data_IF_798706731331
#
_entry.id   IF_798706731331
#
_cell.length_a   1.000
_cell.length_b   1.000
_cell.length_c   1.000
_cell.angle_alpha   90.00
_cell.angle_beta   90.00
_cell.angle_gamma   90.00
#
_symmetry.space_group_name_H-M   'P 1'
#
loop_
_entity.id
_entity.type
_entity.pdbx_description
1 polymer ?
#
# COMPACT_ATOMS: atom_id res chain seq x y z
N UNK A 1 0.80 -27.54 11.96
CA UNK A 1 1.31 -26.74 10.65
C UNK A 1 2.68 -27.20 10.32
N UNK A 2 2.89 -27.77 8.86
CA UNK A 2 4.17 -28.12 8.25
C UNK A 2 4.50 -27.14 8.30
N UNK A 3 6.10 -26.80 8.63
CA UNK A 3 6.87 -25.74 8.48
C UNK A 3 7.70 -25.97 6.69
N UNK A 4 7.48 -24.94 5.85
CA UNK A 4 8.09 -24.77 4.84
C UNK A 4 9.34 -25.73 4.71
N UNK A 5 9.73 -26.51 3.56
CA UNK A 5 11.35 -26.78 3.48
C UNK A 5 12.16 -25.23 3.19
N UNK A 6 13.43 -24.94 3.26
CA UNK A 6 14.70 -23.88 3.69
C UNK A 6 13.85 -23.63 1.74
N UNK A 7 13.42 -24.57 0.53
CA UNK A 7 13.54 -24.46 -1.05
C UNK A 7 12.38 -23.61 -0.70
N UNK A 8 11.41 -24.45 -0.80
CA UNK A 8 10.14 -23.43 -0.59
C UNK A 8 10.15 -22.23 -0.72
N UNK A 9 10.51 -21.63 1.25
CA UNK A 9 10.74 -20.30 1.10
C UNK A 9 11.26 -19.09 0.61
N UNK A 10 13.16 -20.33 0.18
CA UNK A 10 13.46 -19.12 -1.37
C UNK A 10 12.37 -18.89 -2.39
N UNK A 11 11.95 -20.02 -2.73
CA UNK A 11 11.42 -20.12 -4.37
C UNK A 11 9.92 -19.03 -3.69
N UNK A 12 9.33 -19.11 -2.62
CA UNK A 12 8.17 -18.19 -2.48
C UNK A 12 9.08 -16.22 -2.37
N UNK A 13 10.00 -16.26 -1.40
CA UNK A 13 11.02 -14.95 -1.70
C UNK A 13 11.22 -14.52 -2.84
N UNK A 14 11.95 -15.35 -3.79
CA UNK A 14 12.06 -15.07 -4.87
C UNK A 14 10.86 -14.48 -5.87
N UNK A 15 9.85 -15.35 -5.91
CA UNK A 15 8.40 -14.58 -6.68
C UNK A 15 7.91 -13.32 -5.95
N UNK A 16 7.86 -13.02 -4.38
CA UNK A 16 7.82 -12.06 -4.14
C UNK A 16 8.67 -10.52 -4.36
N UNK A 17 9.84 -11.18 -4.49
CA UNK A 17 10.96 -10.46 -5.32
C UNK A 17 10.76 -9.74 -6.58
N UNK A 18 9.99 -10.70 -7.44
CA UNK A 18 9.50 -10.79 -8.94
C UNK A 18 8.14 -9.65 -8.34
N UNK A 19 7.41 -10.19 -7.63
CA UNK A 19 5.73 -9.33 -8.09
C UNK A 19 6.28 -7.87 -7.29
N UNK A 20 7.34 -7.47 -6.68
CA UNK A 20 7.42 -5.96 -6.16
C UNK A 20 8.67 -5.41 -7.22
N UNK A 21 8.99 -6.15 -7.85
CA UNK A 21 9.74 -5.78 -9.22
C UNK A 21 11.93 -5.25 -8.29
N UNK A 22 11.93 -6.17 -7.24
CA UNK A 22 13.26 -6.47 -6.67
C UNK A 22 14.12 -7.87 -7.26
N UNK A 23 13.44 -8.27 -7.98
CA UNK A 23 14.70 -9.88 -8.23
C UNK A 23 16.08 -9.45 -8.83
N UNK A 24 15.92 -8.41 -9.48
CA UNK A 24 17.22 -8.04 -9.94
C UNK A 24 18.46 -7.45 -8.76
N UNK A 25 17.64 -6.80 -7.66
CA UNK A 25 18.98 -6.70 -6.32
C UNK A 25 18.38 -7.68 -5.52
N UNK A 26 17.99 -8.55 -5.34
CA UNK A 26 17.96 -9.69 -4.25
C UNK A 26 19.14 -10.13 -3.73
N UNK A 27 20.35 -9.62 -4.14
CA UNK A 27 21.71 -9.83 -3.63
C UNK A 27 22.12 -8.47 -2.91
N UNK A 28 21.86 -7.38 -3.41
CA UNK A 28 22.15 -5.97 -2.07
C UNK A 28 21.65 -6.26 -1.02
N UNK A 29 21.92 -5.33 -0.19
CA UNK A 29 21.96 -4.99 1.10
C UNK A 29 20.58 -4.09 1.41
N UNK A 30 19.75 -4.40 1.87
CA UNK A 30 18.06 -3.66 2.01
C UNK A 30 18.78 -1.78 2.25
N UNK A 31 19.89 -1.91 2.79
CA UNK A 31 20.07 -0.20 3.48
C UNK A 31 21.39 0.28 1.85
N UNK A 32 21.09 -0.62 0.87
CA UNK A 32 21.66 -0.06 -0.60
C UNK A 32 20.53 0.75 -1.69
N UNK A 33 19.57 0.05 -0.98
CA UNK A 33 17.95 0.50 -1.90
C UNK A 33 17.96 1.85 -1.51
N UNK A 34 16.81 2.45 -2.44
CA UNK A 34 16.28 3.81 -2.25
C UNK A 34 15.13 3.39 -1.05
N UNK A 35 14.78 4.62 -0.73
CA UNK A 35 13.72 4.53 0.13
C UNK A 35 12.54 3.56 -0.85
N UNK A 36 11.84 4.62 -1.75
CA UNK A 36 10.56 4.01 -2.48
C UNK A 36 10.86 2.20 -2.74
N UNK A 37 12.00 1.65 -3.29
CA UNK A 37 12.19 -0.20 -3.08
C UNK A 37 12.82 -0.39 -1.67
N UNK A 38 12.77 0.28 -0.71
CA UNK A 38 12.84 -0.33 0.94
C UNK A 38 11.77 -0.45 0.84
N UNK A 39 10.51 0.60 1.15
CA UNK A 39 8.85 0.57 1.49
C UNK A 39 8.44 -1.36 0.21
N UNK A 40 8.75 -1.29 -0.79
CA UNK A 40 8.53 -2.57 -1.94
C UNK A 40 9.23 -3.73 -1.28
N UNK A 41 10.19 -3.69 -0.57
CA UNK A 41 10.91 -4.97 -0.16
C UNK A 41 10.21 -4.76 1.68
N UNK A 42 9.50 -4.25 2.45
CA UNK A 42 8.75 -4.10 3.25
C UNK A 42 7.20 -5.01 3.08
N UNK A 43 6.73 -4.73 2.07
CA UNK A 43 5.51 -5.14 1.49
C UNK A 43 5.68 -6.49 1.40
N UNK A 44 6.56 -7.00 0.14
CA UNK A 44 7.05 -8.53 0.06
C UNK A 44 7.50 -9.37 1.14
N UNK A 45 8.12 -8.65 2.36
CA UNK A 45 8.44 -9.63 3.75
C UNK A 45 6.92 -9.59 4.76
N UNK A 46 6.04 -8.20 3.97
CA UNK A 46 4.81 -8.50 5.19
C UNK A 46 3.85 -9.96 4.23
N UNK A 47 4.37 -9.87 2.81
CA UNK A 47 3.22 -11.28 2.23
C UNK A 47 3.73 -12.16 2.56
N UNK A 48 5.39 -12.67 3.21
CA UNK A 48 6.15 -13.74 3.15
C UNK A 48 4.65 -14.57 4.17
N UNK A 49 4.29 -13.77 4.99
CA UNK A 49 3.18 -14.27 6.07
C UNK A 49 1.81 -14.80 5.40
N UNK A 50 1.47 -14.51 4.15
CA UNK A 50 0.42 -14.97 3.65
C UNK A 50 -0.88 -14.44 4.48
N UNK A 51 -0.54 -13.04 5.11
CA UNK A 51 -1.95 -12.23 5.66
C UNK A 51 -3.27 -12.36 5.08
N UNK A 52 -4.58 -12.34 5.60
CA UNK A 52 -5.61 -12.22 5.17
C UNK A 52 -5.78 -10.23 4.94
N UNK A 53 -5.09 -9.62 6.19
CA UNK A 53 -5.28 -8.46 6.09
C UNK A 53 -4.02 -7.84 5.93
N UNK A 54 -3.86 -6.78 5.76
CA UNK A 54 -3.06 -5.64 5.92
C UNK A 54 -3.07 -4.40 6.21
N UNK A 55 -2.31 -3.94 7.51
CA UNK A 55 -2.62 -2.46 7.66
C UNK A 55 -1.47 -1.42 7.59
N UNK A 56 -1.61 -0.72 6.61
CA UNK A 56 -0.57 0.10 5.97
C UNK A 56 -0.70 1.27 5.99
N UNK A 57 0.01 2.22 6.65
CA UNK A 57 0.31 3.54 7.62
C UNK A 57 0.95 4.33 6.65
N UNK A 58 0.30 5.58 5.74
CA UNK A 58 1.20 6.20 5.11
C UNK A 58 2.32 5.52 3.96
N UNK A 59 2.23 4.35 3.32
CA UNK A 59 2.80 3.76 2.33
C UNK A 59 3.53 4.46 1.11
N UNK A 60 2.89 5.84 1.01
CA UNK A 60 3.57 6.63 -0.12
C UNK A 60 4.43 7.46 0.61
N UNK A 61 4.48 7.99 1.75
CA UNK A 61 5.17 8.56 2.51
C UNK A 61 6.34 9.23 2.11
N UNK A 62 7.06 10.03 1.73
CA UNK A 62 8.63 10.38 1.51
C UNK A 62 8.55 9.91 0.19
N UNK A 63 7.95 8.91 -0.48
CA UNK A 63 8.25 8.65 -2.04
C UNK A 63 8.02 9.77 -2.61
N UNK A 64 9.35 9.51 -3.94
CA UNK A 64 8.99 10.28 -5.38
C UNK A 64 7.79 9.83 -6.25
N UNK A 65 7.18 11.23 -6.57
CA UNK A 65 5.90 11.04 -6.97
C UNK A 65 5.38 10.37 -8.22
N UNK A 66 7.00 9.88 -8.59
CA UNK A 66 7.21 9.09 -10.32
C UNK A 66 6.87 7.74 -9.83
N UNK A 67 7.49 7.17 -8.85
CA UNK A 67 7.30 6.20 -8.02
C UNK A 67 5.50 5.50 -7.67
N UNK A 68 5.08 6.47 -6.87
CA UNK A 68 4.09 6.06 -6.46
C UNK A 68 2.86 5.48 -7.30
N UNK A 69 2.99 5.91 -8.57
CA UNK A 69 2.03 4.98 -9.23
C UNK A 69 2.39 3.36 -8.93
N UNK A 70 3.55 3.21 -9.41
CA UNK A 70 4.05 1.67 -8.68
C UNK A 70 3.92 0.89 -7.87
N UNK A 71 3.51 1.78 -6.68
CA UNK A 71 3.21 1.51 -5.26
C UNK A 71 1.54 1.27 -5.41
N UNK A 72 1.04 1.86 -5.97
CA UNK A 72 -0.37 1.99 -5.87
C UNK A 72 -0.90 0.57 -7.08
N UNK A 73 -0.34 0.50 -8.32
CA UNK A 73 -0.66 -0.33 -9.02
C UNK A 73 -0.15 -2.22 -8.24
N UNK A 74 0.87 -2.04 -7.48
CA UNK A 74 1.23 -3.32 -6.43
C UNK A 74 0.56 -3.71 -5.79
N UNK A 75 -0.68 -2.59 -5.08
CA UNK A 75 -1.45 -2.44 -3.80
C UNK A 75 -2.61 -2.92 -4.27
N UNK A 76 -2.91 -2.37 -5.22
CA UNK A 76 -4.23 -3.16 -6.20
C UNK A 76 -3.99 -4.37 -6.05
N UNK A 77 -3.04 -5.06 -6.90
CA UNK A 77 -3.02 -6.50 -7.00
C UNK A 77 -2.99 -7.23 -5.93
N UNK A 78 -2.21 -6.88 -4.65
CA UNK A 78 -2.30 -7.57 -3.71
C UNK A 78 -3.68 -7.48 -2.98
N UNK A 79 -4.68 -7.03 -3.14
CA UNK A 79 -6.16 -7.33 -3.45
C UNK A 79 -6.42 -8.00 -3.81
N UNK A 80 -6.34 -7.60 -5.34
CA UNK A 80 -6.72 -8.44 -6.72
C UNK A 80 -6.44 -9.84 -6.54
N UNK A 81 -5.28 -10.20 -6.74
CA UNK A 81 -5.21 -11.15 -7.54
C UNK A 81 -4.25 -12.39 -5.88
N UNK A 82 -4.07 -11.52 -4.87
CA UNK A 82 -3.77 -12.33 -3.72
C UNK A 82 -5.27 -12.46 -2.54
N UNK A 83 -6.12 -11.57 -2.68
CA UNK A 83 -7.25 -11.71 -1.63
C UNK A 83 -6.67 -11.29 -0.69
N UNK A 84 -5.74 -10.26 -0.83
CA UNK A 84 -5.90 -9.96 0.86
C UNK A 84 -6.42 -8.15 1.04
N UNK A 85 -7.59 -8.31 2.14
CA UNK A 85 -8.00 -6.80 2.45
C UNK A 85 -6.47 -5.94 3.24
N UNK A 86 -7.17 -4.66 2.06
CA UNK A 86 -6.29 -3.62 2.77
C UNK A 86 -6.84 -2.45 3.99
N UNK A 87 -6.29 -2.28 4.77
CA UNK A 87 -6.68 -1.05 5.38
C UNK A 87 -5.36 -0.05 5.30
N UNK A 88 -5.76 1.16 4.84
CA UNK A 88 -4.81 2.00 4.34
C UNK A 88 -4.76 3.48 5.09
N UNK A 89 -3.86 3.93 5.68
CA UNK A 89 -4.24 5.05 6.19
C UNK A 89 -3.05 5.93 5.76
N UNK A 90 -4.17 7.11 4.53
CA UNK A 90 -3.26 8.27 4.03
C UNK A 90 -3.93 9.42 4.08
N UNK A 91 -3.05 10.62 3.54
CA UNK A 91 -3.47 12.29 3.67
C UNK A 91 -3.16 12.44 2.40
N UNK A 92 -2.87 11.33 1.40
CA UNK A 92 -2.86 12.15 -0.17
C UNK A 92 -3.47 11.68 -0.89
N UNK A 93 -4.45 12.32 -0.94
CA UNK A 93 -5.70 12.30 -1.70
C UNK A 93 -6.14 11.31 -3.37
N UNK A 94 -5.23 11.18 -3.70
CA UNK A 94 -4.94 11.28 -5.48
C UNK A 94 -4.45 9.75 -4.58
N UNK A 95 -3.48 9.31 -4.29
CA UNK A 95 -3.21 7.91 -3.75
C UNK A 95 -4.94 7.39 -3.02
N UNK A 96 -5.73 7.79 -2.15
CA UNK A 96 -6.65 6.95 -1.70
C UNK A 96 -7.80 7.11 -2.57
N UNK A 97 -7.93 8.40 -3.73
CA UNK A 97 -8.99 7.97 -4.76
C UNK A 97 -8.86 6.65 -5.80
N UNK A 98 -7.76 6.76 -5.87
CA UNK A 98 -7.36 5.46 -6.79
C UNK A 98 -6.83 4.24 -6.26
N UNK A 99 -7.07 4.00 -5.07
CA UNK A 99 -6.58 2.92 -4.12
C UNK A 99 -8.02 2.21 -3.69
N UNK A 100 -8.66 2.97 -2.82
CA UNK A 100 -9.61 2.65 -2.07
C UNK A 100 -11.34 2.51 -2.50
N UNK A 101 -11.63 1.34 -2.13
CA UNK A 101 -13.27 1.32 -2.01
C UNK A 101 -14.17 2.23 -1.54
N UNK A 102 -13.60 2.19 -0.36
CA UNK A 102 -14.19 2.86 0.46
C UNK A 102 -13.64 3.80 1.39
N UNK A 103 -14.13 4.76 1.56
CA UNK A 103 -12.95 6.02 2.71
C UNK A 103 -13.72 6.29 3.47
N UNK A 104 -13.32 6.15 4.65
CA UNK A 104 -13.53 6.90 6.51
C UNK A 104 -12.85 8.28 5.85
N UNK A 105 -13.37 9.25 6.20
CA UNK A 105 -12.80 10.60 6.20
C UNK A 105 -12.81 11.18 7.91
N UNK A 106 -11.54 11.80 8.52
CA UNK A 106 -11.82 11.71 9.74
C UNK A 106 -11.19 13.17 9.63
N UNK A 107 -11.53 14.06 10.55
CA UNK A 107 -11.42 15.10 11.09
C UNK A 107 -11.16 15.53 12.75
N UNK A 108 -10.10 16.16 13.23
CA UNK A 108 -9.89 16.28 14.58
C UNK A 108 -10.82 15.06 15.43
N UNK A 109 -9.80 14.21 14.79
CA UNK A 109 -10.72 12.84 15.87
C UNK A 109 -12.25 12.24 15.77
N UNK A 110 -12.83 12.77 14.95
CA UNK A 110 -14.40 12.25 14.50
C UNK A 110 -14.65 12.08 13.61
N UNK A 111 -15.19 11.01 13.17
CA UNK A 111 -16.21 10.53 11.42
C UNK A 111 -16.39 11.63 10.79
N UNK A 112 -15.66 12.52 9.93
CA UNK A 112 -16.30 13.38 9.37
C UNK A 112 -17.60 12.76 7.69
N UNK A 113 -17.40 11.92 6.98
CA UNK A 113 -17.58 11.27 6.07
C UNK A 113 -17.43 9.80 5.49
N UNK A 114 -18.41 9.07 5.28
CA UNK A 114 -17.84 7.51 4.61
C UNK A 114 -18.37 7.63 3.51
N UNK A 115 -18.15 6.94 2.33
CA UNK A 115 -18.53 6.49 1.09
C UNK A 115 -17.33 5.93 0.27
N UNK A 116 -17.91 5.79 -0.85
CA UNK A 116 -17.12 5.64 -2.22
C UNK A 116 -16.18 6.90 -2.42
N UNK A 117 -15.27 6.50 -3.24
CA UNK A 117 -13.90 7.91 -3.72
C UNK A 117 -15.06 8.76 -4.25
N UNK A 118 -16.29 8.66 -5.25
CA UNK A 118 -17.15 9.62 -6.24
C UNK A 118 -18.24 10.24 -4.92
N UNK A 119 -18.25 9.72 -3.65
CA UNK A 119 -19.37 9.99 -2.76
C UNK A 119 -18.73 10.97 -2.50
N UNK A 120 -17.27 10.69 -1.65
CA UNK A 120 -16.20 11.40 -1.07
C UNK A 120 -15.51 13.07 -1.63
N UNK A 121 -15.07 12.79 -2.77
CA UNK A 121 -14.64 13.96 -3.74
C UNK A 121 -15.90 14.86 -3.84
N UNK A 122 -17.21 14.65 -3.89
CA UNK A 122 -18.13 15.37 -4.12
C UNK A 122 -18.79 16.06 -2.81
N UNK A 123 -18.62 15.24 -1.20
CA UNK A 123 -18.76 16.01 0.11
C UNK A 123 -18.19 16.91 0.27
N UNK A 124 -19.46 18.36 0.46
CA UNK A 124 -18.46 19.78 0.80
C UNK A 124 -17.75 19.69 1.85
N UNK A 125 -18.17 18.46 2.70
CA UNK A 125 -17.36 18.93 4.57
C UNK A 125 -16.18 18.55 4.04
N UNK A 126 -15.98 17.58 3.05
CA UNK A 126 -14.71 17.05 2.63
C UNK A 126 -13.72 17.79 2.24
N UNK A 127 -13.78 18.43 0.61
CA UNK A 127 -13.77 19.42 0.17
C UNK A 127 -13.37 20.84 1.34
N UNK A 128 -14.27 21.39 1.82
CA UNK A 128 -13.35 22.21 3.10
C UNK A 128 -12.53 21.91 4.14
N UNK A 129 -12.69 20.40 4.50
CA UNK A 129 -11.65 20.25 5.74
C UNK A 129 -9.88 19.86 4.96
N UNK A 130 -10.24 19.00 3.68
CA UNK A 130 -9.28 18.92 2.69
C UNK A 130 -8.72 19.73 1.45
N UNK A 131 -9.04 19.59 1.06
CA UNK A 131 -9.04 20.57 -0.23
C UNK A 131 -9.55 22.52 0.27
N UNK A 132 -10.24 23.20 1.08
CA UNK A 132 -10.48 24.18 1.01
C UNK A 132 -9.07 25.17 2.09
N UNK A 133 -8.63 24.60 2.37
CA UNK A 133 -7.30 25.47 3.28
C UNK A 133 -6.00 25.08 2.14
N UNK A 134 -5.73 26.00 1.19
CA UNK A 134 -5.35 26.72 0.25
C UNK A 134 -5.44 28.25 0.43
#
# INVERSE_FOLDING_TARGET
IFAATPKELTEKAESLLNFVGLYQKRNLRAGDLSFGQQKLLELAMALMNEPEMLLLDEPTAGINPTLINGIIDRLIKVNQDFGITLLVIEHNMRVIMQLAENIFCLAHGKMLANGSPDEIKNDKRVIDAYLGAQ
#
